data_IF_810188784669
#
_entry.id   IF_810188784669
#
_cell.length_a   1.000
_cell.length_b   1.000
_cell.length_c   1.000
_cell.angle_alpha   90.00
_cell.angle_beta   90.00
_cell.angle_gamma   90.00
#
_symmetry.space_group_name_H-M   'P 1'
#
loop_
_entity.id
_entity.type
_entity.pdbx_description
1 polymer ?
#
# COMPACT_ATOMS: atom_id res chain seq x y z
N UNK A 1 2.93 -14.90 18.58
CA UNK A 1 1.77 -14.26 18.88
C UNK A 1 2.17 -12.24 17.77
N UNK A 2 3.07 -11.78 18.02
CA UNK A 2 2.76 -10.52 17.10
C UNK A 2 2.96 -10.48 15.29
N UNK A 3 3.57 -11.57 15.21
CA UNK A 3 4.14 -11.98 13.94
C UNK A 3 2.41 -11.96 13.11
N UNK A 4 2.06 -13.41 13.86
CA UNK A 4 0.51 -14.00 13.17
C UNK A 4 -0.17 -13.00 13.54
N UNK A 5 -0.42 -12.03 14.43
CA UNK A 5 -1.49 -11.01 14.20
C UNK A 5 -1.35 -10.05 13.02
N UNK A 6 0.38 -9.53 13.12
CA UNK A 6 0.37 -8.59 11.93
C UNK A 6 0.34 -9.65 10.27
N UNK A 7 0.60 -10.50 10.48
CA UNK A 7 -0.09 -11.55 9.00
C UNK A 7 -1.41 -11.35 8.47
N UNK A 8 -2.48 -11.78 9.69
CA UNK A 8 -3.15 -11.65 9.64
C UNK A 8 -4.19 -10.46 8.97
N UNK A 9 -3.94 -9.37 10.00
CA UNK A 9 -4.12 -7.85 9.90
C UNK A 9 -3.64 -7.47 7.64
N UNK A 10 -2.87 -7.34 7.68
CA UNK A 10 -2.33 -7.42 6.65
C UNK A 10 -3.12 -8.40 5.41
N UNK A 11 -3.04 -9.48 5.59
CA UNK A 11 -3.59 -10.54 4.78
C UNK A 11 -5.46 -10.17 4.42
N UNK A 12 -5.83 -9.97 5.72
CA UNK A 12 -7.39 -9.38 5.25
C UNK A 12 -7.30 -8.31 4.75
N UNK A 13 -6.61 -7.01 4.81
CA UNK A 13 -6.52 -5.43 4.63
C UNK A 13 -6.40 -6.19 2.82
N UNK A 14 -5.24 -6.98 2.15
CA UNK A 14 -5.38 -7.36 0.70
C UNK A 14 -6.06 -8.35 0.23
N UNK A 15 -6.99 -9.11 0.97
CA UNK A 15 -7.62 -9.88 -0.05
C UNK A 15 -9.19 -8.80 0.05
N UNK A 16 -9.84 -8.10 1.04
CA UNK A 16 -10.55 -6.75 1.10
C UNK A 16 -10.73 -5.46 -0.08
N UNK A 17 -9.45 -4.75 0.06
CA UNK A 17 -8.53 -4.27 -0.81
C UNK A 17 -8.56 -4.88 -2.30
N UNK A 18 -8.59 -6.09 -2.99
CA UNK A 18 -8.09 -6.85 -3.94
C UNK A 18 -9.45 -7.11 -4.21
N UNK A 19 -10.20 -7.27 -3.70
CA UNK A 19 -11.66 -7.62 -4.13
C UNK A 19 -12.32 -6.57 -4.54
N UNK A 20 -12.35 -5.23 -3.41
CA UNK A 20 -12.83 -4.26 -4.23
C UNK A 20 -12.48 -3.80 -5.62
N UNK A 21 -10.86 -3.50 -5.69
CA UNK A 21 -10.27 -3.13 -6.92
C UNK A 21 -10.98 -4.42 -7.96
N UNK A 22 -11.17 -5.65 -8.15
CA UNK A 22 -11.57 -6.86 -9.31
C UNK A 22 -12.99 -6.30 -9.27
N UNK A 23 -13.69 -5.79 -8.34
CA UNK A 23 -15.04 -5.39 -8.63
C UNK A 23 -15.51 -4.35 -9.42
N UNK A 24 -14.86 -3.23 -9.38
CA UNK A 24 -14.58 -1.90 -9.73
C UNK A 24 -13.47 -1.12 -10.14
N UNK A 25 -12.69 -1.83 -11.21
CA UNK A 25 -11.64 -1.73 -11.72
C UNK A 25 -11.35 0.23 -11.78
N UNK A 26 -12.66 0.25 -12.71
CA UNK A 26 -12.81 1.78 -12.85
C UNK A 26 -12.98 2.71 -11.51
N UNK A 27 -13.46 2.20 -10.66
CA UNK A 27 -13.27 3.47 -9.59
C UNK A 27 -12.21 3.52 -9.16
N UNK A 28 -11.01 2.83 -9.11
CA UNK A 28 -9.83 2.47 -8.62
C UNK A 28 -9.33 3.53 -9.53
N UNK A 29 -9.12 3.06 -10.38
CA UNK A 29 -8.25 4.28 -11.42
C UNK A 29 -9.24 6.06 -11.32
N UNK A 30 -9.81 5.90 -11.27
CA UNK A 30 -11.12 7.50 -10.35
C UNK A 30 -10.28 7.83 -9.12
N UNK A 31 -10.28 6.94 -8.37
CA UNK A 31 -9.61 7.59 -6.94
C UNK A 31 -7.98 7.53 -6.85
N UNK A 32 -7.61 6.85 -7.87
CA UNK A 32 -5.98 7.05 -7.84
C UNK A 32 -5.44 8.74 -8.57
N UNK A 33 -6.35 8.85 -9.74
CA UNK A 33 -6.46 10.24 -10.59
C UNK A 33 -6.81 11.66 -9.47
N UNK A 34 -7.78 11.41 -8.59
CA UNK A 34 -8.35 12.12 -7.84
C UNK A 34 -7.52 12.31 -6.48
N UNK A 35 -6.28 11.17 -6.18
CA UNK A 35 -5.47 11.50 -5.43
C UNK A 35 -4.22 12.37 -6.14
N UNK A 36 -3.99 11.88 -7.32
CA UNK A 36 -3.00 12.63 -7.73
C UNK A 36 -2.80 14.12 -7.86
N UNK A 37 -4.20 14.54 -8.01
CA UNK A 37 -4.62 15.80 -8.89
C UNK A 37 -4.49 16.59 -6.90
N UNK A 38 -4.12 15.90 -5.79
CA UNK A 38 -4.76 16.92 -4.60
C UNK A 38 -2.86 16.91 -3.59
N UNK A 39 -1.84 17.67 -4.43
CA UNK A 39 -1.30 17.68 -3.60
C UNK A 39 -0.89 17.83 -1.70
N UNK A 40 -2.00 18.27 -1.42
CA UNK A 40 -2.25 18.24 0.01
C UNK A 40 -2.62 16.72 0.82
N UNK A 41 -3.55 16.13 -0.02
CA UNK A 41 -4.21 14.43 0.27
C UNK A 41 -2.95 13.47 -0.19
N UNK A 42 -1.98 13.96 -0.73
CA UNK A 42 -0.86 13.10 -1.27
C UNK A 42 0.05 13.32 0.14
N UNK A 43 0.27 14.64 0.36
CA UNK A 43 1.13 14.88 1.59
C UNK A 43 0.62 13.85 2.88
N UNK A 44 -0.49 14.07 3.33
CA UNK A 44 -1.31 13.76 4.19
C UNK A 44 -1.07 11.90 4.63
N UNK A 45 -1.74 11.09 3.30
CA UNK A 45 -1.70 9.71 2.68
C UNK A 45 -0.14 9.57 2.86
N UNK A 46 0.71 10.33 2.60
CA UNK A 46 2.33 9.59 2.53
C UNK A 46 2.86 9.30 3.80
N UNK A 47 2.76 10.93 4.79
CA UNK A 47 2.78 10.97 5.95
C UNK A 47 2.53 9.90 6.74
N UNK A 48 0.77 9.78 7.13
CA UNK A 48 0.47 8.67 7.01
C UNK A 48 0.82 7.36 7.56
N UNK A 49 1.58 6.81 5.83
CA UNK A 49 1.51 5.64 5.62
C UNK A 49 3.05 5.60 5.97
N UNK A 50 3.67 6.33 5.80
CA UNK A 50 5.53 6.27 6.38
C UNK A 50 5.23 6.13 7.90
N UNK A 51 4.45 6.78 8.89
CA UNK A 51 4.37 6.64 9.76
C UNK A 51 4.06 5.31 10.24
N UNK A 52 3.12 5.02 10.05
CA UNK A 52 1.97 3.64 10.31
C UNK A 52 3.53 2.57 9.79
N UNK A 53 4.27 2.45 8.72
CA UNK A 53 4.95 1.94 8.07
C UNK A 53 6.50 1.73 9.13
N UNK A 54 6.93 2.82 9.61
CA UNK A 54 7.94 3.30 10.43
C UNK A 54 7.57 2.75 12.30
N UNK A 55 6.71 2.45 12.95
CA UNK A 55 6.28 2.50 14.31
C UNK A 55 5.65 1.52 13.61
N UNK A 56 5.14 0.31 13.00
CA UNK A 56 5.29 -1.19 12.54
C UNK A 56 6.57 -1.81 12.50
N UNK A 57 7.57 -1.03 11.82
CA UNK A 57 8.91 -1.94 11.68
C UNK A 57 9.80 -1.71 13.15
N UNK A 58 9.16 -0.56 13.87
CA UNK A 58 10.32 -0.47 15.08
C UNK A 58 9.83 -1.33 15.89
N UNK A 59 8.07 -1.45 16.17
CA UNK A 59 7.08 -2.79 16.99
C UNK A 59 7.85 -4.37 16.05
N UNK A 60 8.25 -4.02 15.06
CA UNK A 60 8.69 -5.87 14.10
C UNK A 60 9.20 -5.82 13.69
N UNK A 61 10.51 -5.74 14.06
CA UNK A 61 12.08 -6.73 12.75
C UNK A 61 11.97 -7.65 13.15
N UNK A 62 12.42 -9.13 12.83
CA UNK A 62 12.24 -10.01 13.24
C UNK A 62 12.34 -10.92 11.73
N UNK A 63 13.71 -11.48 11.34
CA UNK A 63 13.73 -12.87 10.91
C UNK A 63 13.81 -14.02 10.88
N UNK A 64 13.34 -14.71 12.15
CA UNK A 64 13.79 -15.86 12.74
C UNK A 64 12.79 -17.05 12.64
N UNK A 65 12.10 -16.40 11.77
CA UNK A 65 11.38 -17.42 10.77
C UNK A 65 10.71 -16.71 9.30
N UNK A 66 10.48 -17.94 8.42
CA UNK A 66 10.08 -16.85 7.08
C UNK A 66 8.77 -16.32 7.03
N UNK A 67 8.02 -16.62 8.32
CA UNK A 67 6.49 -15.76 8.25
C UNK A 67 6.91 -14.40 8.81
N UNK A 68 7.86 -14.51 10.14
CA UNK A 68 8.24 -13.24 10.29
C UNK A 68 9.36 -12.34 9.34
N UNK A 69 10.24 -12.48 8.65
CA UNK A 69 10.88 -11.97 7.32
C UNK A 69 10.06 -11.42 6.02
N UNK A 70 8.93 -12.38 5.97
CA UNK A 70 7.85 -11.74 5.20
C UNK A 70 6.77 -10.91 5.55
N UNK A 71 6.22 -11.05 7.35
CA UNK A 71 6.38 -9.53 7.79
C UNK A 71 6.88 -8.33 8.01
N UNK A 72 7.83 -8.48 7.95
CA UNK A 72 8.87 -7.47 8.21
C UNK A 72 9.58 -6.61 7.32
N UNK A 73 9.25 -7.34 6.04
CA UNK A 73 9.33 -7.12 4.68
C UNK A 73 7.99 -6.21 4.44
N UNK A 74 7.02 -6.75 4.00
CA UNK A 74 5.91 -5.89 4.09
C UNK A 74 5.91 -4.40 4.93
N UNK A 75 6.15 -4.35 6.15
CA UNK A 75 6.08 -3.56 7.27
C UNK A 75 7.53 -2.07 6.90
N UNK A 76 8.37 -3.29 5.71
CA UNK A 76 9.26 -2.03 5.36
C UNK A 76 8.85 -1.26 4.37
N UNK A 77 8.29 -2.06 3.13
CA UNK A 77 8.17 -1.79 1.73
C UNK A 77 6.64 -0.49 2.90
N UNK A 78 5.52 -0.68 3.15
CA UNK A 78 4.79 0.60 3.87
C UNK A 78 5.71 1.61 4.27
N UNK A 79 6.33 1.69 4.97
CA UNK A 79 7.38 3.08 5.22
C UNK A 79 8.05 3.44 4.10
N UNK A 80 8.46 2.50 3.02
CA UNK A 80 9.00 2.98 2.18
C UNK A 80 8.19 3.59 1.04
N UNK A 81 6.96 2.89 0.77
CA UNK A 81 5.77 3.93 0.13
C UNK A 81 5.04 5.02 0.29
N UNK A 82 5.35 5.08 1.99
CA UNK A 82 5.14 6.10 2.27
C UNK A 82 6.11 7.52 1.82
N UNK A 83 7.54 7.32 2.31
CA UNK A 83 8.16 8.34 1.41
C UNK A 83 8.21 8.42 -0.08
N UNK A 84 8.16 7.22 -0.98
CA UNK A 84 7.91 7.49 -2.47
C UNK A 84 6.27 8.42 -2.33
N UNK A 85 5.64 8.42 -2.22
CA UNK A 85 4.09 9.39 -2.00
C UNK A 85 4.44 10.83 -1.55
N UNK A 86 5.71 10.71 -0.46
CA UNK A 86 6.04 12.46 -0.03
C UNK A 86 7.09 12.92 -1.26
N UNK A 87 8.08 12.11 -1.63
CA UNK A 87 9.23 12.20 -2.42
C UNK A 87 8.50 12.79 -4.03
N UNK A 88 8.17 11.54 -4.17
CA UNK A 88 7.07 11.73 -5.78
C UNK A 88 6.11 11.13 -6.00
N UNK A 89 4.73 12.18 -5.55
CA UNK A 89 3.52 11.14 -5.70
C UNK A 89 3.09 11.14 -6.89
N UNK A 90 3.47 12.40 -7.68
CA UNK A 90 3.03 12.01 -9.66
C UNK A 90 3.83 10.15 -10.16
N UNK A 91 4.75 10.37 -9.66
CA UNK A 91 5.63 9.26 -10.43
C UNK A 91 5.15 8.12 -9.54
N UNK A 92 4.75 7.81 -8.53
CA UNK A 92 4.29 6.78 -7.59
C UNK A 92 2.84 6.38 -8.18
N UNK A 93 2.05 7.19 -8.49
CA UNK A 93 0.86 7.03 -8.65
C UNK A 93 0.51 6.89 -10.35
N UNK A 94 1.36 7.08 -11.05
CA UNK A 94 1.26 6.87 -12.46
C UNK A 94 1.83 5.61 -12.67
N UNK A 95 3.19 5.13 -11.79
CA UNK A 95 2.77 3.65 -11.62
C UNK A 95 1.68 2.57 -11.04
N UNK A 96 0.99 3.16 -9.82
CA UNK A 96 -0.16 2.78 -9.81
C UNK A 96 -1.02 2.83 -10.92
N UNK A 97 -1.40 3.51 -11.51
CA UNK A 97 -2.42 3.72 -12.78
C UNK A 97 -1.28 2.79 -13.81
N UNK A 98 -0.46 2.29 -14.31
CA UNK A 98 0.40 1.45 -15.55
C UNK A 98 0.01 0.17 -14.61
N UNK A 99 -0.03 -0.51 -13.83
CA UNK A 99 -0.31 -1.77 -13.35
C UNK A 99 -1.80 -1.99 -12.77
N UNK A 100 -2.59 -1.02 -12.86
CA UNK A 100 -4.09 -0.95 -12.93
C UNK A 100 -4.67 -1.83 -13.86
N UNK A 101 -4.81 -2.60 -14.25
CA UNK A 101 -4.94 -3.39 -15.95
C UNK A 101 -5.47 -2.58 -16.88
N UNK A 102 -5.53 -2.63 -18.20
CA UNK A 102 -5.87 -1.92 -18.91
C UNK A 102 -7.05 -3.04 -19.36
N UNK A 103 -6.08 -4.19 -18.97
CA UNK A 103 -7.24 -5.47 -19.87
C UNK A 103 -8.77 -5.92 -19.11
N UNK A 104 -9.00 -5.12 -18.19
CA UNK A 104 -10.66 -5.68 -17.55
C UNK A 104 -11.81 -4.83 -17.77
N UNK A 105 -11.05 -3.61 -18.83
CA UNK A 105 -12.05 -2.64 -19.29
C UNK A 105 -12.51 -3.23 -20.30
N UNK A 106 -12.16 -4.38 -21.02
CA UNK A 106 -12.61 -4.89 -22.21
C UNK A 106 -13.23 -6.31 -22.48
N UNK A 107 -13.92 -6.47 -21.43
CA UNK A 107 -14.51 -7.75 -21.13
C UNK A 107 -15.92 -7.80 -20.91
#
# INVERSE_FOLDING_TARGET
>A
MQTESLAIMFGVYFVVAGLRVLKSPDDFNLIITRLRDKPAINFLTGAMVYFLGAIMLILHHSTASLLATVVTVLVALTAIKGVLILLAPKTYMALALSLGTPALSRA
#
